data_IF_062458284529
#
_entry.id   IF_062458284529
#
_cell.length_a   1.000
_cell.length_b   1.000
_cell.length_c   1.000
_cell.angle_alpha   90.00
_cell.angle_beta   90.00
_cell.angle_gamma   90.00
#
_symmetry.space_group_name_H-M   'P 1'
#
loop_
_entity.id
_entity.type
_entity.pdbx_description
1 polymer ?
#
# COMPACT_ATOMS: atom_id res chain seq x y z
N UNK A 1 -12.82 -16.20 1.30
CA UNK A 1 -11.54 -15.00 2.36
C UNK A 1 -12.69 -14.29 3.25
N UNK A 2 -12.47 -14.40 4.42
CA UNK A 2 -13.17 -13.29 5.24
C UNK A 2 -12.79 -11.80 5.25
N UNK A 3 -14.25 -11.64 4.90
CA UNK A 3 -13.93 -9.96 4.29
C UNK A 3 -12.96 -8.90 5.56
N UNK A 4 -13.18 -9.56 6.55
CA UNK A 4 -12.22 -9.12 7.81
C UNK A 4 -10.86 -9.26 7.47
N UNK A 5 -10.59 -10.63 6.96
CA UNK A 5 -9.09 -10.67 6.70
C UNK A 5 -8.92 -9.76 5.44
N UNK A 6 -9.68 -9.41 4.59
CA UNK A 6 -9.28 -8.56 3.42
C UNK A 6 -8.93 -7.11 4.35
N UNK A 7 -9.51 -6.57 4.80
CA UNK A 7 -9.51 -5.30 5.31
C UNK A 7 -8.17 -5.37 6.34
N UNK A 8 -8.03 -6.18 7.08
CA UNK A 8 -6.51 -6.50 7.72
C UNK A 8 -4.96 -6.31 6.70
N UNK A 9 -5.42 -7.04 5.41
CA UNK A 9 -4.66 -7.20 4.65
C UNK A 9 -4.03 -6.01 4.45
N UNK A 10 -5.11 -5.04 4.04
CA UNK A 10 -5.31 -3.45 3.06
C UNK A 10 -4.51 -2.68 4.25
N UNK A 11 -4.55 -2.36 5.34
CA UNK A 11 -4.35 -1.67 6.37
C UNK A 11 -2.78 -2.09 6.83
N UNK A 12 -2.47 -3.30 6.96
CA UNK A 12 -0.76 -4.08 7.30
C UNK A 12 -0.08 -3.79 5.98
N UNK A 13 -0.39 -3.48 4.79
CA UNK A 13 0.37 -3.96 3.56
C UNK A 13 1.02 -2.56 2.99
N UNK A 14 0.61 -0.93 3.94
CA UNK A 14 1.14 -0.07 3.81
C UNK A 14 2.63 0.02 4.90
N UNK A 15 1.92 -0.52 5.89
CA UNK A 15 2.73 -0.70 6.97
C UNK A 15 4.28 -1.29 6.41
N UNK A 16 3.99 -2.36 6.43
CA UNK A 16 4.85 -3.96 5.80
C UNK A 16 5.72 -3.43 4.90
N UNK A 17 5.38 -2.69 3.64
CA UNK A 17 5.71 -1.92 2.47
C UNK A 17 7.45 -1.13 3.06
N UNK A 18 6.63 0.08 4.37
CA UNK A 18 7.77 1.12 4.60
C UNK A 18 7.95 0.96 5.85
N UNK A 19 8.19 -0.03 6.68
CA UNK A 19 9.35 -0.94 7.62
C UNK A 19 9.99 -1.88 6.87
N UNK A 20 8.88 -2.72 6.25
CA UNK A 20 10.31 -4.30 6.11
C UNK A 20 10.79 -3.99 4.85
N UNK A 21 10.07 -3.21 4.37
CA UNK A 21 10.31 -3.71 2.25
C UNK A 21 11.35 -2.65 2.44
N UNK A 22 11.47 -1.03 3.03
CA UNK A 22 12.59 -0.69 2.68
C UNK A 22 13.93 -0.78 2.40
N UNK A 23 14.76 -1.45 3.52
CA UNK A 23 15.97 -1.52 3.16
C UNK A 23 16.03 -2.62 1.97
N UNK A 24 15.35 -3.47 1.69
CA UNK A 24 15.32 -4.11 0.39
C UNK A 24 15.62 -3.19 -0.55
N UNK A 25 14.36 -2.19 -0.96
CA UNK A 25 14.39 -1.17 -2.31
C UNK A 25 15.29 0.28 -2.04
N UNK A 26 15.94 0.37 -0.79
CA UNK A 26 17.12 1.11 -0.33
C UNK A 26 18.71 0.92 -1.32
N UNK A 27 18.23 0.94 -2.70
CA UNK A 27 18.97 0.94 -3.85
C UNK A 27 19.41 2.12 -4.76
N UNK A 28 20.12 2.50 -5.36
CA UNK A 28 20.03 3.30 -6.41
C UNK A 28 19.72 2.85 -7.89
N UNK A 29 20.48 1.53 -7.91
CA UNK A 29 19.90 1.24 -9.16
C UNK A 29 18.69 -0.43 -9.04
N UNK A 30 17.98 -0.68 -9.38
CA UNK A 30 17.87 -0.13 -11.34
C UNK A 30 17.06 1.45 -10.83
N UNK A 31 17.67 2.15 -12.03
CA UNK A 31 16.54 3.65 -12.22
C UNK A 31 15.22 3.41 -13.20
N UNK A 32 13.94 3.57 -12.93
CA UNK A 32 13.02 3.53 -13.30
C UNK A 32 12.00 5.08 -13.63
N UNK A 33 11.80 5.40 -14.86
CA UNK A 33 11.49 6.60 -14.59
C UNK A 33 12.23 7.79 -14.71
N UNK A 34 13.86 7.56 -14.63
CA UNK A 34 14.75 8.23 -14.59
C UNK A 34 14.64 8.28 -12.88
N UNK A 35 14.14 7.98 -12.04
CA UNK A 35 14.17 7.69 -10.33
C UNK A 35 14.92 6.71 -10.27
N UNK A 36 16.00 6.51 -9.31
CA UNK A 36 16.35 5.73 -8.15
C UNK A 36 15.23 4.80 -7.73
N UNK A 37 15.47 3.32 -7.31
CA UNK A 37 14.74 2.57 -7.16
C UNK A 37 13.62 2.95 -5.96
N UNK A 38 14.84 3.28 -4.92
CA UNK A 38 13.66 3.78 -4.02
C UNK A 38 12.99 5.04 -4.26
N UNK A 39 13.08 6.05 -4.77
CA UNK A 39 12.59 7.21 -5.27
C UNK A 39 11.18 6.58 -5.89
N UNK A 40 11.15 6.11 -6.77
CA UNK A 40 10.39 5.28 -7.51
C UNK A 40 9.58 4.35 -6.78
N UNK A 41 10.06 3.44 -5.43
CA UNK A 41 9.20 2.47 -4.70
C UNK A 41 8.00 4.09 -3.80
N UNK A 42 9.06 4.71 -3.62
CA UNK A 42 7.54 5.74 -2.45
C UNK A 42 6.99 6.48 -3.39
N UNK A 43 6.90 7.14 -4.61
CA UNK A 43 6.33 7.56 -5.15
C UNK A 43 4.58 6.46 -5.65
N UNK A 44 5.41 5.27 -6.11
CA UNK A 44 4.20 4.75 -6.20
C UNK A 44 3.53 4.17 -5.20
N UNK A 45 4.03 4.69 -3.85
CA UNK A 45 2.94 4.65 -2.76
C UNK A 45 2.24 5.49 -2.15
N UNK A 46 3.05 6.70 -2.68
CA UNK A 46 1.46 7.47 -3.18
C UNK A 46 0.30 7.55 -3.19
N UNK A 47 0.52 6.92 -4.50
CA UNK A 47 -0.62 5.73 -5.39
C UNK A 47 -1.14 4.80 -4.65
N UNK A 48 -0.84 3.93 -4.22
CA UNK A 48 -1.33 2.78 -3.67
C UNK A 48 -1.79 2.90 -2.35
N UNK A 49 -1.15 3.43 -1.25
CA UNK A 49 -1.78 4.14 0.14
C UNK A 49 -3.36 4.68 -0.03
N UNK A 50 -3.54 5.99 -1.15
CA UNK A 50 -5.19 5.70 -0.76
C UNK A 50 -5.59 4.81 -1.61
N UNK A 51 -5.30 3.98 -2.60
CA UNK A 51 -6.19 2.73 -3.33
C UNK A 51 -6.39 1.93 -2.08
N UNK A 52 -5.40 1.59 -1.10
CA UNK A 52 -5.70 0.63 -0.04
C UNK A 52 -6.97 1.26 0.56
N UNK A 53 -6.23 2.56 1.23
CA UNK A 53 -8.01 3.09 1.99
C UNK A 53 -8.93 3.18 1.68
N UNK A 54 -9.21 3.43 -0.12
CA UNK A 54 -10.38 3.24 -1.09
C UNK A 54 -10.89 1.72 -0.92
N UNK A 55 -9.95 0.61 -0.99
CA UNK A 55 -10.46 -0.65 -0.65
C UNK A 55 -11.24 -1.06 0.41
N UNK A 56 -10.45 -0.24 1.85
CA UNK A 56 -11.46 -0.35 2.67
C UNK A 56 -12.35 0.31 3.16
N UNK A 57 -12.71 1.44 2.71
CA UNK A 57 -14.19 2.30 2.02
C UNK A 57 -15.12 1.44 1.95
N UNK A 58 -14.60 1.08 0.55
CA UNK A 58 -15.85 -0.03 0.09
C UNK A 58 -16.08 -0.93 0.15
N UNK A 59 -15.37 -2.17 1.35
CA UNK A 59 -15.44 -3.27 1.70
C UNK A 59 -16.64 -2.56 3.24
N UNK A 60 -16.31 -1.71 4.12
CA UNK A 60 -16.95 -1.12 5.11
C UNK A 60 -18.51 -0.19 4.50
N UNK A 61 -18.31 0.31 2.92
CA UNK A 61 -19.76 0.48 2.34
C UNK A 61 -20.52 -0.34 2.75
N UNK A 62 -20.06 -1.68 1.86
CA UNK A 62 -20.96 -2.71 1.70
C UNK A 62 -21.36 -3.59 2.80
N UNK A 63 -20.82 -3.21 4.32
CA UNK A 63 -21.23 -4.21 5.23
C UNK A 63 -22.23 -2.85 6.10
N UNK A 64 -22.62 -2.26 5.32
CA UNK A 64 -23.06 -1.29 6.24
C UNK A 64 -22.89 -0.79 7.37
N UNK A 65 -22.30 -0.47 7.72
CA UNK A 65 -21.14 -0.58 8.84
C UNK A 65 -20.78 1.34 8.72
N UNK A 66 -21.13 2.02 7.65
CA UNK A 66 -21.43 3.60 7.36
C UNK A 66 -22.34 4.49 7.76
N UNK A 67 -23.19 3.32 8.24
CA UNK A 67 -24.45 4.04 8.33
C UNK A 67 -24.89 4.13 10.05
#
# INVERSE_FOLDING_TARGET
MSRKFIKLLLIILPFISQLAVLPFVNRIDPIILGLPFLQFWLFLWIVLTPLCTFGIYQLQKSEGSLD
#
